data_IF_782205555682
#
_entry.id   IF_782205555682
#
_cell.length_a   1.000
_cell.length_b   1.000
_cell.length_c   1.000
_cell.angle_alpha   90.00
_cell.angle_beta   90.00
_cell.angle_gamma   90.00
#
_symmetry.space_group_name_H-M   'P 1'
#
loop_
_entity.id
_entity.type
_entity.pdbx_description
1 polymer ?
#
# COMPACT_ATOMS: atom_id res chain seq x y z
N UNK A 1 32.88 3.02 -14.54
CA UNK A 1 32.22 2.39 -13.04
C UNK A 1 31.14 2.03 -13.33
N UNK A 2 30.65 0.88 -14.07
CA UNK A 2 29.37 0.71 -14.26
C UNK A 2 28.95 -0.08 -13.47
N UNK A 3 27.28 -0.29 -13.02
CA UNK A 3 26.40 -0.61 -12.03
C UNK A 3 25.91 -2.27 -12.51
N UNK A 4 26.64 -2.69 -11.62
CA UNK A 4 26.14 -4.63 -11.74
C UNK A 4 25.22 -4.76 -11.12
N UNK A 5 23.81 -4.98 -11.51
CA UNK A 5 22.73 -5.36 -10.41
C UNK A 5 23.02 -6.95 -10.00
N UNK A 6 22.51 -7.38 -8.72
CA UNK A 6 22.75 -8.25 -8.78
C UNK A 6 21.06 -9.42 -9.10
N UNK A 7 21.24 -10.84 -8.93
CA UNK A 7 20.33 -11.65 -9.22
C UNK A 7 18.87 -11.03 -8.73
N UNK A 8 17.84 -11.14 -9.31
CA UNK A 8 16.80 -10.29 -8.61
C UNK A 8 15.49 -11.88 -8.50
N UNK A 9 15.43 -11.87 -6.62
CA UNK A 9 14.66 -13.21 -5.68
C UNK A 9 13.01 -12.39 -6.22
N UNK A 10 12.78 -13.34 -6.89
CA UNK A 10 11.34 -13.11 -6.22
C UNK A 10 10.68 -13.95 -5.76
N UNK A 11 10.16 -13.56 -4.02
CA UNK A 11 9.55 -14.23 -3.61
C UNK A 11 7.90 -14.84 -3.55
N UNK A 12 7.60 -15.62 -3.30
CA UNK A 12 6.14 -15.98 -3.60
C UNK A 12 5.30 -15.41 -2.62
N UNK A 13 4.38 -14.66 -3.11
CA UNK A 13 2.86 -14.17 -2.00
C UNK A 13 3.05 -15.12 -0.81
N UNK A 14 2.78 -14.74 0.03
CA UNK A 14 2.69 -15.85 1.41
C UNK A 14 1.11 -15.79 1.65
N UNK A 15 0.23 -16.84 1.81
CA UNK A 15 -1.05 -16.83 2.40
C UNK A 15 -1.50 -16.55 3.33
N UNK A 16 -2.41 -15.82 3.73
CA UNK A 16 -2.62 -14.88 4.74
C UNK A 16 -4.33 -14.63 4.65
N UNK A 17 -5.02 -14.59 5.36
CA UNK A 17 -6.13 -14.03 5.77
C UNK A 17 -6.36 -12.86 5.44
N UNK A 18 -7.54 -12.46 4.62
CA UNK A 18 -7.71 -11.16 4.06
C UNK A 18 -8.15 -10.46 5.34
N UNK A 19 -7.80 -8.93 5.28
CA UNK A 19 -8.71 -8.10 6.92
C UNK A 19 -9.70 -8.06 6.63
N UNK A 20 -10.39 -7.97 5.99
CA UNK A 20 -12.03 -7.91 5.49
C UNK A 20 -12.55 -9.46 6.20
N UNK A 21 -12.10 -10.32 6.20
CA UNK A 21 -12.29 -11.75 6.45
C UNK A 21 -11.87 -11.93 7.97
N UNK A 22 -10.97 -11.45 8.40
CA UNK A 22 -10.34 -11.13 9.53
C UNK A 22 -11.20 -10.48 10.79
N UNK A 23 -11.97 -11.68 11.65
CA UNK A 23 -12.65 -11.04 12.82
C UNK A 23 -12.28 -9.75 13.61
N UNK A 24 -10.52 -9.88 13.73
CA UNK A 24 -10.32 -9.13 14.51
C UNK A 24 -9.46 -7.81 13.89
N UNK A 25 -10.15 -7.14 12.82
CA UNK A 25 -10.39 -6.21 12.12
C UNK A 25 -11.22 -6.01 11.58
N UNK A 26 -11.97 -4.17 12.03
CA UNK A 26 -12.84 -3.49 11.10
C UNK A 26 -12.49 -3.22 9.97
N UNK A 27 -13.06 -3.37 8.98
CA UNK A 27 -12.41 -2.99 7.05
C UNK A 27 -14.28 -1.85 6.64
N UNK A 28 -13.58 -1.05 6.28
CA UNK A 28 -14.31 -0.36 5.78
C UNK A 28 -14.00 0.19 4.11
N UNK A 29 -14.62 -0.01 3.23
CA UNK A 29 -14.74 0.17 1.80
C UNK A 29 -14.51 1.23 1.35
N UNK A 30 -13.67 2.31 0.81
CA UNK A 30 -13.54 3.03 0.31
C UNK A 30 -14.20 3.34 -1.48
N UNK A 31 -15.05 3.87 -1.51
CA UNK A 31 -15.02 4.10 -3.13
C UNK A 31 -16.24 3.23 -3.36
N UNK A 32 -15.96 2.53 -4.37
CA UNK A 32 -16.92 1.40 -4.99
C UNK A 32 -15.99 0.11 -5.45
N UNK A 33 -15.20 -0.79 -5.02
CA UNK A 33 -14.41 -1.48 -5.60
C UNK A 33 -15.10 -2.63 -5.97
N UNK A 34 -14.69 -3.19 -6.89
CA UNK A 34 -15.04 -4.13 -7.68
C UNK A 34 -14.82 -5.37 -7.13
N UNK A 35 -15.14 -6.69 -7.22
CA UNK A 35 -14.85 -7.74 -6.73
C UNK A 35 -13.87 -8.83 -7.34
N UNK A 36 -13.67 -8.43 -8.07
CA UNK A 36 -12.83 -8.99 -9.32
C UNK A 36 -11.25 -8.14 -9.22
N UNK A 37 -11.46 -6.87 -8.99
CA UNK A 37 -10.09 -6.24 -8.37
C UNK A 37 -8.96 -6.92 -7.76
N UNK A 38 -7.89 -6.03 -7.69
CA UNK A 38 -7.25 -6.36 -7.01
C UNK A 38 -7.08 -5.40 -5.51
N UNK A 39 -7.79 -6.46 -4.50
CA UNK A 39 -8.12 -5.24 -3.05
C UNK A 39 -6.98 -5.25 -2.89
N UNK A 40 -6.75 -3.90 -2.07
CA UNK A 40 -6.07 -3.21 -1.54
C UNK A 40 -6.31 -3.04 -0.10
N UNK A 41 -5.90 -3.43 0.77
CA UNK A 41 -6.25 -2.46 2.18
C UNK A 41 -5.18 -1.95 2.99
N UNK A 42 -5.31 -0.81 3.64
CA UNK A 42 -4.44 0.32 3.95
C UNK A 42 -4.72 -0.31 5.61
N UNK A 43 -4.17 0.49 5.95
CA UNK A 43 -3.98 0.41 7.67
C UNK A 43 -4.61 1.98 7.77
N UNK A 44 -5.13 2.21 8.90
CA UNK A 44 -6.12 3.42 9.07
C UNK A 44 -4.84 4.73 9.73
N UNK A 45 -3.59 4.36 10.32
CA UNK A 45 -2.64 5.15 10.84
C UNK A 45 -1.97 5.49 9.46
N UNK A 46 -2.02 4.72 8.05
CA UNK A 46 -0.89 5.41 7.29
C UNK A 46 -2.14 6.01 6.51
N UNK A 47 -3.53 5.89 6.08
CA UNK A 47 -4.35 6.98 5.83
C UNK A 47 -4.19 7.55 6.20
N UNK A 48 -4.20 8.16 7.92
CA UNK A 48 -4.38 9.53 8.39
C UNK A 48 -2.83 10.21 8.31
N UNK A 49 -2.12 9.41 7.78
CA UNK A 49 -0.28 9.95 7.35
C UNK A 49 -0.11 10.45 5.97
N UNK A 50 -1.42 10.05 5.31
CA UNK A 50 -1.42 10.19 4.10
C UNK A 50 -2.05 11.57 3.81
N UNK A 51 -3.48 11.53 4.52
CA UNK A 51 -4.19 12.69 4.51
C UNK A 51 -3.30 13.66 5.05
N UNK A 52 -2.86 14.09 6.34
CA UNK A 52 -2.17 15.14 7.02
C UNK A 52 -0.42 15.51 5.91
N UNK A 53 -0.08 14.44 5.19
CA UNK A 53 0.95 14.73 4.34
C UNK A 53 0.31 15.45 3.26
N UNK A 54 -0.49 14.90 2.79
CA UNK A 54 -1.45 16.06 1.49
C UNK A 54 -2.00 17.20 2.10
N UNK A 55 -2.36 17.62 2.94
CA UNK A 55 -2.40 18.95 3.60
C UNK A 55 -1.46 19.74 3.99
N UNK A 56 -0.44 19.63 4.22
CA UNK A 56 0.66 19.78 4.50
C UNK A 56 1.10 21.13 3.62
N UNK A 57 1.01 20.99 2.33
CA UNK A 57 1.20 21.86 1.43
C UNK A 57 0.28 21.91 0.18
N UNK A 58 -0.90 22.28 -0.05
CA UNK A 58 -2.17 22.56 -0.89
C UNK A 58 -1.32 23.00 -2.27
N UNK A 59 -0.45 23.81 -2.56
CA UNK A 59 0.17 24.78 -3.45
C UNK A 59 0.51 23.97 -4.16
N UNK A 60 1.31 22.45 -3.77
CA UNK A 60 2.26 21.85 -4.61
C UNK A 60 1.68 20.52 -4.38
N UNK A 61 1.53 19.60 -5.86
CA UNK A 61 1.55 17.33 -5.67
C UNK A 61 2.34 17.08 -4.91
N UNK A 62 1.82 17.01 -3.85
CA UNK A 62 3.00 15.95 -2.83
C UNK A 62 3.13 14.51 -2.99
N UNK A 63 4.34 13.83 -2.94
CA UNK A 63 4.44 12.50 -3.52
C UNK A 63 4.91 12.49 -2.14
N UNK A 64 5.53 10.46 -2.13
CA UNK A 64 5.48 9.14 -1.16
C UNK A 64 5.46 7.79 -1.73
N UNK A 65 6.11 6.85 -0.87
CA UNK A 65 5.44 5.88 -1.07
C UNK A 65 4.80 5.29 0.17
N UNK A 66 3.85 3.91 0.13
CA UNK A 66 3.60 2.94 0.63
C UNK A 66 3.94 1.67 0.41
N UNK A 67 4.19 1.07 1.66
CA UNK A 67 4.84 0.12 1.89
C UNK A 67 3.70 -0.68 2.56
N UNK A 68 4.44 -2.32 2.36
CA UNK A 68 3.47 -3.39 2.65
C UNK A 68 4.14 -4.71 2.48
N UNK A 69 2.83 -5.42 1.82
CA UNK A 69 2.98 -7.01 1.84
C UNK A 69 2.04 -6.92 0.49
N UNK A 70 2.11 -8.13 -0.07
CA UNK A 70 1.61 -8.97 -1.16
C UNK A 70 1.15 -9.98 -0.71
N UNK A 71 0.00 -11.04 -0.75
CA UNK A 71 -0.56 -12.10 0.15
C UNK A 71 -1.09 -12.84 -1.37
N UNK A 72 -1.52 -13.81 -1.07
CA UNK A 72 -3.11 -14.38 -1.68
C UNK A 72 -3.64 -15.03 -0.53
N UNK A 73 -5.32 -14.87 -0.46
CA UNK A 73 -6.07 -15.85 0.22
C UNK A 73 -6.25 -17.09 0.23
N UNK A 74 -7.18 -17.59 0.73
CA UNK A 74 -7.39 -19.32 0.67
C UNK A 74 -8.02 -19.92 -0.74
N UNK A 75 -8.42 -18.77 -1.17
CA UNK A 75 -8.74 -19.25 -2.48
C UNK A 75 -8.17 -18.73 -3.80
N UNK A 76 -6.49 -18.41 -3.70
CA UNK A 76 -5.88 -18.57 -4.43
C UNK A 76 -5.58 -16.78 -4.82
N UNK A 77 -6.72 -15.81 -4.51
CA UNK A 77 -6.94 -13.97 -4.71
C UNK A 77 -5.77 -13.39 -4.16
N UNK A 78 -5.10 -12.63 -5.11
CA UNK A 78 -3.54 -11.98 -4.76
C UNK A 78 -4.48 -10.94 -3.65
N UNK A 79 -3.84 -10.04 -2.85
CA UNK A 79 -4.48 -8.47 -2.01
C UNK A 79 -3.23 -7.69 -1.87
N UNK A 80 -3.19 -6.84 -1.68
CA UNK A 80 -2.23 -6.02 -0.81
C UNK A 80 -2.45 -5.61 0.22
N UNK A 81 -1.46 -5.68 1.04
CA UNK A 81 -1.81 -4.92 2.91
C UNK A 81 -0.94 -3.92 2.81
N UNK A 82 -1.10 -2.88 3.05
CA UNK A 82 -0.05 -1.78 3.35
C UNK A 82 -0.29 -1.20 4.68
N UNK A 83 0.98 -1.24 5.33
CA UNK A 83 1.29 -1.08 6.90
C UNK A 83 2.15 -0.09 7.23
N UNK A 84 2.63 0.82 6.45
CA UNK A 84 3.30 2.07 6.39
C UNK A 84 3.47 2.82 5.01
N UNK A 85 4.07 4.13 5.60
CA UNK A 85 4.18 5.11 4.34
C UNK A 85 5.62 6.04 4.57
N UNK A 86 6.04 6.24 3.57
CA UNK A 86 6.86 7.37 3.57
C UNK A 86 6.52 8.43 2.37
N UNK A 87 7.00 9.33 3.34
CA UNK A 87 6.75 11.01 2.54
C UNK A 87 8.00 11.56 1.63
N UNK A 88 7.54 12.00 0.92
CA UNK A 88 8.71 12.89 -0.05
C UNK A 88 9.16 14.17 0.78
N UNK A 89 10.26 14.34 1.28
CA UNK A 89 10.35 15.98 1.61
C UNK A 89 10.98 16.98 1.06
N UNK A 90 11.88 16.55 -0.26
CA UNK A 90 12.11 17.22 -1.25
C UNK A 90 11.39 17.21 -2.57
N UNK A 91 10.73 18.30 -3.32
CA UNK A 91 10.39 18.42 -4.02
C UNK A 91 10.37 19.55 -5.19
N UNK A 92 11.40 18.99 -5.75
CA UNK A 92 12.42 20.38 -6.67
C UNK A 92 11.54 20.45 -7.48
N UNK A 93 9.70 21.24 -7.55
CA UNK A 93 9.01 21.64 -9.06
C UNK A 93 10.59 22.62 -9.35
N UNK A 94 11.12 22.14 -10.74
CA UNK A 94 11.71 22.70 -11.57
C UNK A 94 10.90 23.21 -12.96
#
# INVERSE_FOLDING_TARGET
>A
MDIEFGELEHTQPVVQLRPDRNKHYAVVSCGSPDENELAIFVDVDVMRDMEAHALDDTSVELGGVLLGGQYTDEEGRPFVLVTDSLRAEHYEST
#
